data_IF_635308497377
#
_entry.id   IF_635308497377
#
_cell.length_a   1.000
_cell.length_b   1.000
_cell.length_c   1.000
_cell.angle_alpha   90.00
_cell.angle_beta   90.00
_cell.angle_gamma   90.00
#
_symmetry.space_group_name_H-M   'P 1'
#
loop_
_entity.id
_entity.type
_entity.pdbx_description
1 polymer ?
#
# COMPACT_ATOMS: atom_id res chain seq x y z
N UNK A 1 -14.82 -22.68 -14.99
CA UNK A 1 -13.77 -22.84 -13.89
C UNK A 1 -14.52 -22.31 -12.42
N UNK A 2 -14.80 -23.15 -11.60
CA UNK A 2 -15.20 -22.77 -10.15
C UNK A 2 -14.94 -21.47 -9.33
N UNK A 3 -15.35 -21.01 -9.00
CA UNK A 3 -14.48 -19.46 -8.25
C UNK A 3 -13.43 -20.03 -7.05
N UNK A 4 -12.49 -19.82 -6.55
CA UNK A 4 -11.46 -19.76 -5.81
C UNK A 4 -11.46 -19.91 -4.40
N UNK A 5 -12.82 -18.56 -4.13
CA UNK A 5 -13.09 -18.41 -2.54
C UNK A 5 -14.86 -17.92 -2.74
N UNK A 6 -14.74 -19.19 -1.88
CA UNK A 6 -16.54 -18.88 -1.23
C UNK A 6 -17.00 -19.26 0.21
N UNK A 7 -15.88 -19.89 1.05
CA UNK A 7 -15.95 -19.89 2.29
C UNK A 7 -14.91 -19.33 3.51
N UNK A 8 -15.41 -19.25 4.26
CA UNK A 8 -14.11 -18.74 5.29
C UNK A 8 -12.79 -19.34 5.25
N UNK A 9 -11.53 -18.69 5.58
CA UNK A 9 -10.10 -19.29 5.56
C UNK A 9 -9.80 -20.40 6.43
N UNK A 10 -10.78 -20.22 7.38
CA UNK A 10 -10.92 -21.75 8.55
C UNK A 10 -11.60 -23.02 7.94
N UNK A 11 -12.63 -23.10 7.15
CA UNK A 11 -12.72 -24.18 6.91
C UNK A 11 -12.35 -24.28 5.41
N UNK A 12 -11.88 -23.74 4.74
CA UNK A 12 -11.15 -24.26 3.33
C UNK A 12 -9.56 -24.56 4.11
N UNK A 13 -9.20 -24.48 5.32
CA UNK A 13 -8.11 -24.84 5.84
C UNK A 13 -8.35 -26.56 6.17
N UNK A 14 -9.68 -26.39 7.15
CA UNK A 14 -10.07 -27.59 7.14
C UNK A 14 -10.89 -28.87 6.23
N UNK A 15 -11.17 -28.30 5.39
CA UNK A 15 -11.26 -28.84 3.87
C UNK A 15 -9.88 -29.57 2.92
N UNK A 16 -9.30 -28.71 3.49
CA UNK A 16 -8.02 -28.98 2.71
C UNK A 16 -6.90 -29.87 3.76
N UNK A 17 -7.43 -29.57 4.64
CA UNK A 17 -6.30 -31.15 5.65
C UNK A 17 -7.22 -31.98 5.38
N UNK A 18 -8.63 -32.41 5.45
CA UNK A 18 -9.38 -33.52 4.64
C UNK A 18 -9.36 -34.01 3.46
N UNK A 19 -8.79 -33.25 2.53
CA UNK A 19 -8.38 -33.46 1.09
C UNK A 19 -7.20 -34.06 1.17
N UNK A 20 -6.06 -33.63 1.92
CA UNK A 20 -4.56 -33.95 2.09
C UNK A 20 -4.39 -35.63 2.73
N UNK A 21 -5.14 -36.20 3.73
CA UNK A 21 -5.73 -36.99 4.47
C UNK A 21 -5.98 -38.33 3.20
N UNK A 22 -7.16 -37.58 1.76
CA UNK A 22 -7.71 -38.79 1.09
C UNK A 22 -6.69 -38.70 0.16
N UNK A 23 -6.15 -38.38 0.36
CA UNK A 23 -4.66 -38.38 -1.09
C UNK A 23 -4.17 -39.61 -1.03
N UNK A 24 -3.90 -40.62 -2.15
CA UNK A 24 -3.15 -41.26 -2.44
C UNK A 24 -1.60 -41.37 -1.47
N UNK A 25 -1.39 -42.33 -0.54
CA UNK A 25 -0.05 -42.10 -0.12
C UNK A 25 0.96 -42.25 -0.54
N UNK A 26 1.78 -42.02 -2.32
CA UNK A 26 2.10 -41.67 -2.96
C UNK A 26 2.45 -40.58 -3.44
N UNK A 27 1.13 -40.01 -3.67
CA UNK A 27 0.91 -38.34 -3.97
C UNK A 27 2.21 -37.59 -3.12
N UNK A 28 2.76 -37.03 -3.83
CA UNK A 28 4.15 -35.87 -3.03
C UNK A 28 2.96 -34.95 -3.44
N UNK A 29 2.82 -34.25 -2.20
CA UNK A 29 2.41 -32.81 -1.78
C UNK A 29 3.49 -31.34 -1.78
N UNK A 30 3.58 -30.77 -2.51
CA UNK A 30 4.52 -29.77 -2.52
C UNK A 30 4.16 -28.85 -2.23
N UNK A 31 3.94 -27.77 -1.09
CA UNK A 31 4.25 -26.62 -0.54
C UNK A 31 5.26 -25.49 -1.15
N UNK A 32 5.11 -24.52 -1.41
CA UNK A 32 5.61 -23.13 -1.45
C UNK A 32 5.16 -21.89 -1.16
N UNK A 33 5.86 -21.16 -0.98
CA UNK A 33 6.05 -19.98 -0.04
C UNK A 33 6.92 -18.96 -0.64
N UNK A 34 6.38 -17.37 -0.60
CA UNK A 34 7.83 -16.48 -0.96
C UNK A 34 7.71 -15.49 0.30
N UNK A 35 8.79 -15.11 0.87
CA UNK A 35 8.76 -14.31 1.78
C UNK A 35 9.53 -12.76 0.92
N UNK A 36 9.15 -11.35 1.96
CA UNK A 36 10.28 -10.37 1.53
C UNK A 36 10.25 -9.89 2.46
N UNK A 37 11.89 -9.67 3.37
CA UNK A 37 12.27 -8.67 4.64
C UNK A 37 11.89 -7.49 4.54
N UNK A 38 12.00 -6.87 5.82
CA UNK A 38 12.16 -5.05 6.01
C UNK A 38 12.98 -5.24 5.24
N UNK A 39 14.49 -5.21 4.54
CA UNK A 39 15.31 -4.85 3.79
C UNK A 39 14.93 -5.21 2.62
N UNK A 40 13.87 -5.23 1.79
CA UNK A 40 13.24 -5.71 0.48
C UNK A 40 14.35 -7.14 0.07
N UNK A 41 15.02 -8.03 0.86
CA UNK A 41 15.67 -9.40 0.43
C UNK A 41 14.09 -10.11 0.08
N UNK A 42 14.32 -10.50 -1.33
CA UNK A 42 13.23 -11.89 -1.28
C UNK A 42 13.63 -12.97 -1.58
N UNK A 43 13.03 -13.59 -1.28
CA UNK A 43 13.54 -15.48 -0.48
C UNK A 43 12.58 -16.29 -1.00
N UNK A 44 12.41 -17.34 -1.49
CA UNK A 44 11.30 -18.21 -1.41
C UNK A 44 11.73 -19.56 -0.25
N UNK A 45 10.70 -20.32 -0.20
CA UNK A 45 10.96 -21.74 0.50
C UNK A 45 10.33 -22.64 -0.11
N UNK A 46 10.15 -24.11 0.03
CA UNK A 46 9.46 -25.36 -0.46
C UNK A 46 9.66 -26.64 0.24
N UNK A 47 8.55 -27.24 0.60
CA UNK A 47 8.94 -28.56 1.36
C UNK A 47 8.34 -29.47 0.82
N UNK A 48 8.21 -30.66 0.46
CA UNK A 48 7.46 -31.66 -0.10
C UNK A 48 7.21 -32.67 0.99
N UNK A 49 6.18 -33.37 1.23
CA UNK A 49 5.00 -34.08 1.78
C UNK A 49 5.12 -35.15 1.12
N UNK A 50 4.93 -36.55 1.75
CA UNK A 50 4.24 -37.52 1.39
C UNK A 50 3.88 -38.35 2.51
N UNK A 51 2.79 -38.55 2.61
CA UNK A 51 1.64 -39.34 3.41
C UNK A 51 1.62 -38.58 4.55
N UNK A 52 1.84 -37.46 4.82
CA UNK A 52 1.82 -36.23 5.00
C UNK A 52 3.00 -35.81 6.49
N UNK A 53 4.33 -36.93 6.06
CA UNK A 53 5.65 -36.52 6.31
C UNK A 53 6.29 -35.96 5.41
N UNK A 54 7.24 -34.80 6.13
CA UNK A 54 8.62 -33.88 5.09
C UNK A 54 9.48 -34.88 4.51
N UNK A 55 9.62 -35.06 3.52
CA UNK A 55 10.81 -35.88 2.61
C UNK A 55 11.88 -34.64 2.43
N UNK A 56 11.41 -33.45 1.96
CA UNK A 56 12.33 -33.27 1.43
C UNK A 56 12.15 -31.40 1.43
N UNK A 57 12.64 -30.50 1.71
CA UNK A 57 12.79 -29.18 1.77
C UNK A 57 14.30 -28.42 1.13
N UNK A 58 13.59 -27.19 0.74
CA UNK A 58 14.83 -26.58 0.19
C UNK A 58 14.31 -25.05 0.13
N UNK A 59 15.27 -24.08 0.19
CA UNK A 59 14.89 -22.71 0.14
C UNK A 59 16.32 -22.16 -0.66
N UNK A 60 16.08 -20.62 -1.11
CA UNK A 60 17.30 -19.69 -1.90
C UNK A 60 16.13 -18.22 -1.81
N UNK A 61 17.39 -17.58 -1.94
CA UNK A 61 17.18 -15.92 -1.91
C UNK A 61 17.53 -15.59 -3.16
N UNK A 62 15.73 -14.63 -3.58
CA UNK A 62 16.71 -13.98 -5.41
C UNK A 62 17.35 -12.54 -4.96
N UNK A 63 18.01 -12.44 -6.43
CA UNK A 63 18.39 -10.84 -6.35
C UNK A 63 17.12 -9.88 -6.07
N UNK A 64 17.60 -8.53 -6.78
CA UNK A 64 15.98 -7.85 -6.57
C UNK A 64 14.58 -8.04 -6.97
N UNK A 65 13.57 -8.60 -6.40
CA UNK A 65 12.21 -9.64 -6.79
C UNK A 65 11.31 -8.70 -5.73
N UNK A 66 10.21 -9.66 -5.98
CA UNK A 66 8.93 -9.20 -5.43
C UNK A 66 8.46 -10.53 -4.75
N UNK A 67 7.70 -10.51 -3.90
CA UNK A 67 6.35 -12.05 -3.33
C UNK A 67 6.58 -12.75 -4.07
N UNK A 68 5.80 -11.99 -5.49
CA UNK A 68 5.18 -12.54 -6.47
C UNK A 68 6.15 -13.74 -7.28
N UNK A 69 7.55 -12.87 -7.40
CA UNK A 69 8.70 -13.99 -8.36
C UNK A 69 8.85 -15.03 -7.00
N UNK A 70 9.26 -14.76 -6.48
CA UNK A 70 10.16 -15.41 -5.24
C UNK A 70 8.73 -16.95 -5.14
N UNK A 71 7.52 -16.71 -4.99
CA UNK A 71 6.41 -18.07 -4.92
C UNK A 71 6.60 -18.24 -6.42
N UNK A 72 6.81 -17.88 -7.39
CA UNK A 72 6.88 -18.92 -8.56
C UNK A 72 7.93 -19.41 -8.73
N UNK A 73 9.34 -18.97 -8.31
CA UNK A 73 10.65 -19.63 -7.76
C UNK A 73 10.43 -20.94 -7.02
N UNK A 74 9.79 -20.13 -5.65
CA UNK A 74 9.54 -21.67 -4.60
C UNK A 74 8.60 -22.86 -5.42
N UNK A 75 7.61 -22.50 -5.93
CA UNK A 75 7.17 -23.48 -6.76
C UNK A 75 7.93 -24.34 -7.73
N UNK A 76 8.67 -23.67 -8.51
CA UNK A 76 9.59 -24.37 -9.22
C UNK A 76 10.65 -25.22 -8.98
N UNK A 77 11.21 -24.58 -8.11
CA UNK A 77 12.18 -25.63 -7.20
C UNK A 77 12.01 -26.46 -6.81
N UNK A 78 10.84 -26.35 -6.01
CA UNK A 78 9.91 -27.54 -5.23
C UNK A 78 9.11 -28.67 -6.82
N UNK A 79 8.67 -28.12 -7.07
CA UNK A 79 8.48 -29.51 -8.39
C UNK A 79 9.74 -29.79 -9.46
N UNK A 80 10.64 -29.33 -9.71
CA UNK A 80 12.24 -29.81 -9.62
C UNK A 80 12.63 -30.96 -9.10
N UNK A 81 12.60 -30.40 -7.81
CA UNK A 81 12.69 -31.42 -6.34
C UNK A 81 12.22 -32.94 -6.35
N UNK A 82 10.37 -32.34 -6.09
CA UNK A 82 9.76 -33.53 -6.63
C UNK A 82 10.13 -34.83 -7.65
N UNK A 83 10.36 -33.58 -9.02
CA UNK A 83 10.45 -34.95 -10.38
C UNK A 83 12.04 -35.86 -9.72
N UNK A 84 13.22 -34.99 -9.08
CA UNK A 84 14.31 -35.61 -8.92
C UNK A 84 13.90 -36.90 -7.77
N UNK A 85 13.25 -37.11 -7.02
CA UNK A 85 13.02 -38.15 -6.36
C UNK A 85 12.83 -39.24 -6.97
N UNK A 86 13.71 -40.32 -7.14
CA UNK A 86 13.54 -41.61 -7.71
C UNK A 86 12.49 -42.47 -8.35
N UNK A 87 11.53 -42.07 -8.07
CA UNK A 87 10.27 -42.70 -8.17
C UNK A 87 9.18 -41.98 -8.56
N UNK A 88 9.49 -40.48 -9.02
CA UNK A 88 8.14 -39.68 -8.89
C UNK A 88 7.31 -39.42 -10.48
N UNK A 89 8.57 -40.49 -11.31
CA UNK A 89 7.52 -40.58 -13.00
C UNK A 89 6.35 -40.82 -12.80
N UNK A 90 5.83 -41.68 -11.70
CA UNK A 90 4.75 -42.61 -11.88
C UNK A 90 3.82 -41.64 -10.85
N UNK A 91 3.78 -41.05 -9.69
CA UNK A 91 3.39 -40.34 -8.93
C UNK A 91 2.37 -38.72 -9.23
N UNK A 92 1.52 -38.78 -8.98
CA UNK A 92 0.48 -37.59 -8.67
C UNK A 92 1.60 -36.48 -8.03
N UNK A 93 1.58 -35.32 -8.09
CA UNK A 93 2.43 -34.15 -7.71
C UNK A 93 1.63 -33.25 -7.44
N UNK A 94 1.22 -32.41 -6.29
CA UNK A 94 0.63 -31.32 -6.19
C UNK A 94 1.06 -30.52 -5.64
N UNK A 95 1.44 -28.92 -6.50
CA UNK A 95 1.64 -28.23 -5.78
C UNK A 95 1.07 -27.13 -4.92
N UNK A 96 1.03 -26.40 -4.12
CA UNK A 96 0.28 -25.97 -3.03
C UNK A 96 1.11 -24.75 -2.73
N UNK A 97 0.18 -23.59 -2.72
CA UNK A 97 0.78 -22.23 -2.80
C UNK A 97 -0.24 -21.16 -2.29
N UNK A 98 -0.12 -20.40 -1.31
CA UNK A 98 -1.02 -19.45 -0.88
C UNK A 98 -1.35 -17.75 -1.51
N UNK A 99 -0.52 -17.78 -2.32
CA UNK A 99 -0.39 -16.66 -3.38
C UNK A 99 -1.58 -17.05 -4.80
N UNK A 100 -2.64 -16.61 -4.86
CA UNK A 100 -3.80 -17.11 -5.77
C UNK A 100 -3.07 -16.59 -7.06
N UNK A 101 -2.52 -15.30 -7.09
CA UNK A 101 -2.13 -14.98 -8.84
C UNK A 101 -1.10 -15.26 -9.05
N UNK A 102 0.07 -16.35 -8.39
CA UNK A 102 0.78 -16.78 -8.81
C UNK A 102 0.55 -18.16 -9.39
N UNK A 103 -0.39 -18.79 -8.35
CA UNK A 103 -1.44 -20.03 -8.44
C UNK A 103 -1.77 -20.05 -9.74
N UNK A 104 -2.38 -18.67 -10.54
CA UNK A 104 -3.39 -18.59 -11.44
C UNK A 104 -1.98 -18.43 -12.86
N UNK A 105 -1.07 -18.23 -12.77
CA UNK A 105 -0.55 -17.99 -13.68
C UNK A 105 0.47 -19.57 -13.42
N UNK A 106 1.08 -20.23 -12.83
CA UNK A 106 1.16 -21.36 -13.13
C UNK A 106 0.57 -22.52 -13.74
N UNK A 107 -0.48 -21.92 -13.67
CA UNK A 107 -1.73 -22.98 -14.36
C UNK A 107 -1.81 -22.40 -15.66
N UNK A 108 -1.58 -21.37 -16.51
CA UNK A 108 -1.66 -20.96 -18.00
C UNK A 108 -1.23 -19.83 -18.07
N UNK A 109 -1.45 -18.74 -17.42
CA UNK A 109 -1.53 -17.41 -17.87
C UNK A 109 0.01 -16.77 -17.09
N UNK A 110 1.04 -17.38 -17.68
CA UNK A 110 2.50 -16.38 -17.26
C UNK A 110 2.27 -15.03 -17.57
N UNK A 111 2.94 -14.14 -16.24
CA UNK A 111 3.20 -12.98 -15.59
C UNK A 111 4.11 -12.54 -16.83
N UNK A 112 4.53 -11.21 -16.83
CA UNK A 112 5.29 -10.75 -17.51
C UNK A 112 7.02 -11.05 -16.73
N UNK A 113 6.55 -10.63 -15.57
CA UNK A 113 7.78 -10.39 -14.13
C UNK A 113 8.28 -12.38 -13.90
N UNK A 114 9.10 -12.28 -13.94
CA UNK A 114 9.77 -14.28 -13.94
C UNK A 114 9.21 -14.96 -14.81
N UNK A 115 8.72 -14.32 -16.09
CA UNK A 115 7.90 -15.40 -17.24
C UNK A 115 8.94 -16.60 -17.52
N UNK A 116 10.19 -16.40 -17.71
CA UNK A 116 10.87 -17.91 -17.47
C UNK A 116 10.87 -18.65 -16.81
N UNK A 117 10.64 -18.08 -15.37
CA UNK A 117 9.93 -19.33 -14.04
C UNK A 117 8.59 -19.41 -14.70
N UNK A 118 7.50 -19.43 -14.98
CA UNK A 118 6.30 -19.65 -15.34
C UNK A 118 6.20 -20.71 -16.56
N UNK A 119 6.94 -20.35 -17.05
CA UNK A 119 7.35 -20.82 -18.81
C UNK A 119 7.48 -22.60 -18.13
N UNK A 120 9.22 -22.47 -17.90
CA UNK A 120 9.88 -23.53 -17.11
C UNK A 120 8.64 -24.45 -16.13
N UNK A 121 8.11 -23.75 -15.46
CA UNK A 121 7.20 -24.81 -14.58
C UNK A 121 5.79 -24.99 -15.37
N UNK A 122 5.35 -24.33 -16.57
CA UNK A 122 4.29 -25.41 -17.31
C UNK A 122 4.71 -26.25 -18.20
N UNK A 123 6.22 -25.96 -18.66
CA UNK A 123 6.63 -27.13 -19.59
C UNK A 123 7.71 -28.51 -18.74
N UNK A 124 7.19 -28.15 -17.38
CA UNK A 124 7.96 -29.33 -16.79
C UNK A 124 6.62 -30.01 -16.37
N UNK A 125 5.46 -29.56 -15.42
CA UNK A 125 4.21 -30.04 -15.41
C UNK A 125 3.75 -30.54 -16.41
N UNK A 126 3.68 -30.10 -17.86
CA UNK A 126 3.17 -30.51 -19.32
C UNK A 126 3.95 -31.99 -19.25
N UNK A 127 5.50 -32.36 -18.74
CA UNK A 127 5.70 -33.54 -19.34
C UNK A 127 5.76 -34.21 -18.38
N UNK A 128 5.70 -33.77 -17.09
CA UNK A 128 5.49 -34.87 -16.54
C UNK A 128 3.92 -35.36 -16.39
N UNK A 129 2.66 -34.97 -17.13
CA UNK A 129 1.41 -35.28 -17.00
C UNK A 129 0.86 -35.53 -15.84
N UNK A 130 1.07 -35.62 -14.61
CA UNK A 130 0.32 -35.74 -13.62
C UNK A 130 0.60 -34.40 -12.19
N UNK A 131 1.12 -33.42 -12.78
CA UNK A 131 1.11 -32.21 -11.81
C UNK A 131 0.17 -31.26 -11.84
N UNK A 132 -0.46 -31.16 -10.36
CA UNK A 132 -1.41 -29.95 -10.42
C UNK A 132 -1.07 -29.20 -9.82
N UNK A 133 -1.52 -27.72 -10.06
CA UNK A 133 -1.82 -26.85 -8.83
C UNK A 133 -2.51 -26.13 -8.28
N UNK A 134 -2.87 -26.01 -6.86
CA UNK A 134 -3.90 -25.44 -6.39
C UNK A 134 -3.38 -24.60 -5.08
N UNK A 135 -4.00 -23.53 -5.04
CA UNK A 135 -4.61 -22.73 -4.21
C UNK A 135 -4.79 -22.70 -2.69
N UNK A 136 -3.96 -22.62 -1.44
CA UNK A 136 -4.25 -23.15 0.01
C UNK A 136 -4.43 -21.78 0.42
N UNK A 137 -5.08 -21.75 1.73
CA UNK A 137 -5.41 -20.42 2.11
C UNK A 137 -3.84 -19.97 3.32
N UNK A 138 -3.35 -19.09 3.10
CA UNK A 138 -2.42 -18.25 3.85
C UNK A 138 -3.18 -18.06 5.55
N UNK A 139 -1.61 -18.32 6.50
CA UNK A 139 -1.80 -17.85 7.69
C UNK A 139 -3.12 -18.67 8.53
N UNK A 140 -3.33 -20.18 8.08
CA UNK A 140 -4.49 -20.91 8.18
C UNK A 140 -4.04 -22.21 9.04
N UNK A 141 -2.68 -22.22 9.59
CA UNK A 141 -1.79 -23.68 10.22
C UNK A 141 -1.97 -24.55 9.53
N UNK A 142 -1.33 -24.51 8.19
CA UNK A 142 -1.78 -25.71 7.48
C UNK A 142 -0.05 -25.79 7.76
N UNK A 143 0.50 -27.27 8.05
CA UNK A 143 1.83 -27.34 8.13
C UNK A 143 2.89 -27.34 6.98
N UNK A 144 2.70 -28.14 6.23
CA UNK A 144 2.99 -27.65 4.89
C UNK A 144 3.18 -26.22 4.51
N UNK A 145 2.36 -25.31 4.60
CA UNK A 145 2.55 -24.13 4.11
C UNK A 145 3.09 -23.31 5.08
N UNK A 146 2.79 -23.46 6.16
CA UNK A 146 3.71 -22.86 7.61
C UNK A 146 5.43 -23.26 7.37
N UNK A 147 5.85 -24.13 7.47
CA UNK A 147 6.84 -24.73 6.95
C UNK A 147 7.72 -24.39 5.89
N UNK A 148 6.63 -24.00 4.66
CA UNK A 148 7.37 -22.94 3.89
C UNK A 148 7.62 -22.00 3.88
N UNK A 149 6.80 -21.03 4.39
CA UNK A 149 6.88 -19.95 4.92
C UNK A 149 7.86 -19.57 6.12
N UNK A 150 8.35 -20.75 6.93
CA UNK A 150 9.53 -20.45 7.78
C UNK A 150 10.57 -20.43 6.77
N UNK A 151 11.03 -21.11 6.02
CA UNK A 151 12.04 -21.50 4.91
C UNK A 151 11.76 -20.52 4.26
N UNK A 152 11.42 -19.65 3.36
CA UNK A 152 11.56 -18.34 2.69
C UNK A 152 11.58 -17.25 3.64
N UNK A 153 11.39 -17.09 4.95
CA UNK A 153 11.73 -15.82 6.20
C UNK A 153 13.26 -16.52 6.34
N UNK A 154 13.87 -17.33 6.66
CA UNK A 154 15.12 -17.59 7.26
C UNK A 154 16.00 -17.58 5.70
N UNK A 155 15.69 -17.97 4.61
CA UNK A 155 16.43 -17.77 3.30
C UNK A 155 16.58 -16.09 3.02
N UNK A 156 15.74 -15.51 3.74
CA UNK A 156 15.96 -13.95 3.28
C UNK A 156 17.41 -13.52 3.87
N UNK A 157 18.15 -14.18 4.92
CA UNK A 157 19.37 -13.75 5.28
C UNK A 157 20.49 -14.24 4.18
N UNK A 158 19.88 -15.15 3.44
CA UNK A 158 21.07 -15.58 2.73
C UNK A 158 21.92 -14.52 1.69
N UNK A 159 22.93 -14.89 1.15
CA UNK A 159 23.94 -14.18 0.49
C UNK A 159 22.65 -13.76 -0.87
N UNK A 160 22.58 -12.68 -1.43
CA UNK A 160 22.08 -12.78 -3.07
C UNK A 160 23.33 -13.30 -4.04
N UNK A 161 22.35 -14.33 -4.57
CA UNK A 161 23.18 -14.67 -5.77
C UNK A 161 24.09 -14.06 -6.91
N UNK A 162 25.09 -14.05 -6.98
CA UNK A 162 26.10 -13.42 -7.70
C UNK A 162 25.28 -13.63 -9.45
N UNK A 163 25.17 -12.05 -9.59
CA UNK A 163 25.02 -11.86 -11.24
C UNK A 163 23.26 -11.78 -10.67
N UNK A 164 22.91 -11.57 -9.97
CA UNK A 164 21.47 -11.52 -10.42
C UNK A 164 20.45 -10.29 -10.81
N UNK A 165 20.09 -10.77 -11.52
CA UNK A 165 19.49 -9.68 -12.44
C UNK A 165 18.07 -8.66 -11.85
N UNK A 166 17.53 -7.69 -11.91
CA UNK A 166 16.28 -7.58 -11.10
C UNK A 166 15.09 -8.02 -11.88
N UNK A 167 14.23 -8.57 -10.95
CA UNK A 167 12.57 -8.98 -11.92
C UNK A 167 12.13 -7.43 -12.13
N UNK A 168 10.78 -7.93 -13.34
CA UNK A 168 10.09 -6.74 -13.97
C UNK A 168 8.90 -5.87 -12.78
N UNK A 169 8.79 -6.76 -12.01
CA UNK A 169 7.99 -6.50 -10.88
C UNK A 169 8.53 -5.49 -10.10
N UNK A 170 9.80 -5.85 -9.50
CA UNK A 170 10.69 -4.96 -8.65
C UNK A 170 10.99 -3.63 -9.42
N UNK A 171 11.31 -3.78 -10.76
CA UNK A 171 12.10 -2.48 -11.98
C UNK A 171 10.70 -1.51 -11.44
N UNK A 172 9.14 -2.14 -11.77
CA UNK A 172 8.09 -1.60 -11.91
C UNK A 172 7.79 -1.01 -10.30
N UNK A 173 8.17 -1.12 -9.34
CA UNK A 173 7.52 -1.03 -8.04
C UNK A 173 8.65 0.34 -8.07
N UNK A 174 10.01 0.09 -8.14
CA UNK A 174 11.38 1.23 -8.39
C UNK A 174 10.72 2.26 -8.61
N UNK A 175 10.78 2.02 -10.14
CA UNK A 175 9.98 3.38 -10.86
C UNK A 175 8.63 4.00 -10.47
N UNK A 176 7.64 3.71 -9.79
CA UNK A 176 6.85 3.80 -9.26
C UNK A 176 7.03 4.90 -7.80
N UNK A 177 8.09 4.27 -7.26
CA UNK A 177 8.76 4.85 -5.74
C UNK A 177 9.33 5.69 -6.13
N UNK A 178 10.43 6.14 -6.55
CA UNK A 178 11.36 6.81 -7.04
C UNK A 178 10.78 8.36 -7.10
N UNK A 179 9.80 8.81 -8.09
CA UNK A 179 9.39 9.68 -7.89
C UNK A 179 8.50 10.39 -6.55
N UNK A 180 7.68 9.48 -5.63
CA UNK A 180 7.22 10.00 -4.85
C UNK A 180 8.02 10.46 -3.58
N UNK A 181 8.91 9.37 -3.37
CA UNK A 181 10.25 9.71 -2.37
C UNK A 181 11.08 11.23 -3.03
N UNK A 182 11.10 11.26 -4.01
CA UNK A 182 12.09 12.73 -4.76
C UNK A 182 10.82 14.03 -4.50
N UNK A 183 9.86 13.67 -4.68
CA UNK A 183 9.26 14.83 -4.43
C UNK A 183 8.62 15.02 -2.99
N UNK A 184 8.76 14.01 -2.05
CA UNK A 184 8.43 14.16 -0.56
C UNK A 184 10.14 14.64 -0.22
N UNK A 185 11.11 14.70 -0.60
CA UNK A 185 12.32 14.89 0.01
C UNK A 185 12.41 16.55 -0.83
N UNK A 186 12.20 16.75 -1.83
CA UNK A 186 11.69 18.06 -2.44
C UNK A 186 10.68 18.98 -1.68
N UNK A 187 9.61 18.74 -1.40
CA UNK A 187 8.22 19.29 -0.29
C UNK A 187 9.10 19.67 0.96
N UNK A 188 10.07 18.74 1.80
CA UNK A 188 10.55 18.91 3.07
C UNK A 188 11.74 20.43 2.76
N UNK A 189 12.42 20.73 1.52
CA UNK A 189 13.24 21.70 1.85
C UNK A 189 12.64 22.72 1.13
N UNK A 190 11.51 22.65 0.49
CA UNK A 190 11.23 23.75 -0.76
C UNK A 190 9.93 24.42 -0.08
N UNK A 191 9.27 23.84 1.24
CA UNK A 191 8.00 24.04 1.77
C UNK A 191 7.95 25.62 2.02
N UNK A 192 6.96 26.40 1.92
CA UNK A 192 7.26 27.88 2.50
C UNK A 192 6.88 27.76 3.99
N UNK A 193 7.49 28.45 5.21
CA UNK A 193 7.61 28.45 6.14
C UNK A 193 5.96 28.64 6.81
N UNK A 194 5.01 29.48 5.88
CA UNK A 194 3.74 29.28 6.19
C UNK A 194 2.85 28.18 5.93
N UNK A 195 3.14 27.09 5.34
CA UNK A 195 2.99 25.85 4.66
C UNK A 195 3.06 24.61 5.78
N UNK A 196 4.72 25.09 6.07
CA UNK A 196 5.37 24.47 7.78
C UNK A 196 4.14 24.30 8.69
N UNK A 197 3.84 25.77 8.93
CA UNK A 197 2.77 25.79 10.11
C UNK A 197 2.04 25.33 10.26
N UNK A 198 1.19 25.39 8.79
CA UNK A 198 -0.32 24.77 8.92
C UNK A 198 -0.02 23.10 9.00
N UNK A 199 0.95 22.81 8.59
CA UNK A 199 1.02 21.25 8.77
C UNK A 199 0.43 20.44 7.60
N UNK A 200 0.72 21.15 6.30
CA UNK A 200 0.43 21.15 4.66
C UNK A 200 1.02 20.24 4.50
N UNK A 201 0.56 18.82 4.09
CA UNK A 201 1.54 17.60 3.46
C UNK A 201 1.56 17.90 1.81
N UNK A 202 2.23 18.00 1.20
CA UNK A 202 2.71 17.90 -0.03
C UNK A 202 2.07 16.40 -0.51
N UNK A 203 0.96 16.16 -1.84
CA UNK A 203 0.34 14.94 -2.32
C UNK A 203 0.32 15.33 -3.89
N UNK A 204 0.72 14.43 -4.33
CA UNK A 204 0.55 14.23 -5.92
C UNK A 204 -1.15 13.96 -5.96
N UNK A 205 -1.46 13.16 -5.40
CA UNK A 205 -3.13 13.10 -5.34
C UNK A 205 -3.95 14.23 -5.34
N UNK A 206 -5.38 14.45 -6.06
CA UNK A 206 -5.83 15.41 -5.42
C UNK A 206 -6.28 15.54 -4.39
N UNK A 207 -6.19 16.24 -3.48
CA UNK A 207 -6.75 16.76 -2.35
C UNK A 207 -7.92 17.11 -1.74
N UNK A 208 -8.51 16.60 -0.51
CA UNK A 208 -10.16 16.80 -0.23
C UNK A 208 -10.12 17.73 -0.86
N UNK A 209 -9.77 18.89 -0.68
CA UNK A 209 -10.25 20.19 -0.31
C UNK A 209 -10.50 20.89 -1.92
N UNK A 210 -10.56 19.87 -2.79
CA UNK A 210 -10.38 20.61 -4.22
C UNK A 210 -12.00 20.13 -4.19
N UNK A 211 -12.79 18.73 -3.28
CA UNK A 211 -14.02 18.93 -3.56
C UNK A 211 -15.00 19.78 -3.21
N UNK A 212 -14.60 21.01 -2.50
CA UNK A 212 -14.98 22.06 -1.62
C UNK A 212 -15.88 22.65 -2.93
N UNK A 213 -17.17 23.66 -2.53
CA UNK A 213 -17.74 24.36 -3.18
C UNK A 213 -16.38 25.65 -3.76
N UNK A 214 -16.56 26.39 -4.55
CA UNK A 214 -16.04 27.16 -5.38
C UNK A 214 -15.36 28.39 -4.48
N UNK A 215 -16.34 29.19 -4.02
CA UNK A 215 -16.21 30.10 -2.97
C UNK A 215 -15.63 29.78 -1.91
N UNK A 216 -15.78 28.35 -1.09
CA UNK A 216 -15.37 28.34 0.26
C UNK A 216 -13.73 27.69 -0.32
N UNK A 217 -13.51 26.93 -1.35
CA UNK A 217 -11.93 26.76 -1.62
C UNK A 217 -11.79 28.02 -1.67
N UNK A 218 -11.81 28.99 -2.43
CA UNK A 218 -10.93 30.50 -2.48
C UNK A 218 -11.16 30.52 -1.06
N UNK A 219 -11.75 31.23 -0.32
CA UNK A 219 -11.42 31.34 0.96
C UNK A 219 -10.27 30.87 1.80
N UNK A 220 -10.38 29.13 1.72
CA UNK A 220 -9.28 28.79 2.30
C UNK A 220 -8.43 28.54 2.28
N UNK A 221 -8.31 28.71 0.47
CA UNK A 221 -6.70 28.93 -0.07
C UNK A 221 -5.83 30.43 -0.14
N UNK A 222 -6.86 31.05 0.28
CA UNK A 222 -6.28 32.77 0.85
C UNK A 222 -5.73 32.51 1.99
N UNK A 223 -6.35 31.95 3.11
CA UNK A 223 -5.83 32.08 4.15
C UNK A 223 -4.85 30.85 4.41
N UNK A 224 -4.75 30.53 3.40
CA UNK A 224 -3.13 28.95 3.27
C UNK A 224 -2.31 29.94 2.75
N UNK A 225 -2.50 30.75 1.73
CA UNK A 225 -0.99 31.79 1.00
C UNK A 225 -1.22 32.82 1.37
N UNK A 226 -1.82 33.58 2.25
CA UNK A 226 -1.67 35.29 2.37
C UNK A 226 -2.36 35.94 1.44
N UNK A 227 -2.94 35.19 -0.04
CA UNK A 227 -3.16 35.80 -1.34
C UNK A 227 -4.80 36.27 -1.54
N UNK A 228 -5.11 36.68 -0.44
CA UNK A 228 -6.45 37.18 -0.31
C UNK A 228 -6.56 38.56 0.31
N UNK A 229 -7.98 38.79 0.50
CA UNK A 229 -8.87 40.24 0.90
C UNK A 229 -8.05 40.71 2.69
N UNK A 230 -6.68 40.63 2.99
CA UNK A 230 -6.35 40.71 3.83
C UNK A 230 -5.71 41.89 4.04
N UNK A 231 -5.24 42.31 5.08
CA UNK A 231 -4.80 44.02 4.85
C UNK A 231 -2.80 44.07 4.74
N UNK A 232 -2.29 42.72 5.35
CA UNK A 232 -0.93 42.69 4.74
C UNK A 232 -0.55 42.69 3.35
N UNK A 233 -1.68 41.44 2.70
CA UNK A 233 -1.60 41.55 1.59
C UNK A 233 -1.77 43.00 0.36
N UNK A 234 -3.08 43.62 1.30
CA UNK A 234 -3.15 44.81 0.34
C UNK A 234 -1.94 45.91 0.43
N UNK A 235 -1.32 46.03 1.34
CA UNK A 235 -0.03 46.99 1.69
C UNK A 235 1.27 46.71 1.25
N UNK A 236 1.55 45.05 1.01
CA UNK A 236 2.47 45.07 0.24
C UNK A 236 2.41 45.12 -1.52
N UNK A 237 1.11 45.10 -1.83
CA UNK A 237 1.22 45.34 -3.16
C UNK A 237 0.48 46.49 -3.29
N UNK A 238 0.71 47.99 -2.29
CA UNK A 238 0.02 49.30 -2.73
C UNK A 238 -0.84 49.74 -3.17
N UNK A 239 -2.40 48.58 -2.98
CA UNK A 239 -3.62 49.17 -3.36
C UNK A 239 -4.55 50.09 -2.10
N UNK A 240 -4.32 51.17 -2.94
CA UNK A 240 -4.81 52.29 -1.91
C UNK A 240 -6.48 52.54 -1.76
N UNK A 241 -7.45 51.64 -2.38
CA UNK A 241 -8.95 51.36 -2.13
C UNK A 241 -9.28 50.40 -1.42
N UNK A 242 -8.64 49.77 -0.96
CA UNK A 242 -8.90 48.49 -0.24
C UNK A 242 -9.33 48.29 1.24
N UNK A 243 -10.14 47.95 1.48
CA UNK A 243 -10.88 47.92 2.98
C UNK A 243 -9.60 46.89 3.61
N UNK A 244 -8.70 47.42 5.05
CA UNK A 244 -7.71 46.95 5.59
C UNK A 244 -8.74 46.30 6.80
N UNK A 245 -9.52 47.11 6.94
CA UNK A 245 -10.41 46.41 8.20
C UNK A 245 -12.23 45.54 7.91
N UNK A 246 -11.88 45.26 9.10
CA UNK A 246 -13.37 44.03 8.91
C UNK A 246 -14.21 45.01 9.75
N UNK A 247 -15.91 45.02 9.39
CA UNK A 247 -17.02 45.77 10.45
C UNK A 247 -17.05 45.69 12.39
N UNK A 248 -16.08 44.85 12.47
CA UNK A 248 -16.03 44.66 14.08
C UNK A 248 -14.55 45.54 14.09
N UNK A 249 -14.48 46.39 13.53
CA UNK A 249 -13.04 47.57 13.44
C UNK A 249 -11.62 47.04 14.07
N UNK A 250 -11.48 45.15 13.83
CA UNK A 250 -10.41 44.96 13.69
C UNK A 250 -9.39 44.56 12.39
N UNK A 251 -8.60 44.61 12.22
CA UNK A 251 -7.60 44.63 11.10
C UNK A 251 -7.98 42.87 10.34
N UNK A 252 -7.78 43.28 9.31
CA UNK A 252 -8.51 41.76 8.54
C UNK A 252 -7.16 41.15 8.38
N UNK A 253 -6.86 39.84 8.35
CA UNK A 253 -6.28 38.38 8.74
C UNK A 253 -6.69 37.27 8.53
N UNK A 254 -5.74 36.43 8.01
CA UNK A 254 -6.50 35.17 7.87
C UNK A 254 -7.25 34.21 8.84
N UNK A 255 -6.59 33.97 10.24
CA UNK A 255 -6.99 34.34 11.19
C UNK A 255 -8.31 34.75 12.29
N UNK A 256 -8.40 35.95 11.53
CA UNK A 256 -9.31 36.60 12.01
C UNK A 256 -10.98 36.62 12.58
N UNK A 257 -11.03 35.61 11.73
CA UNK A 257 -12.54 34.74 12.00
C UNK A 257 -12.68 34.45 12.88
N UNK A 258 -11.97 33.74 13.79
CA UNK A 258 -11.59 32.87 15.07
C UNK A 258 -12.37 34.09 16.29
N UNK A 259 -11.68 35.45 15.97
CA UNK A 259 -11.20 36.25 16.97
C UNK A 259 -12.19 37.16 16.39
N UNK A 260 -13.10 37.13 15.54
CA UNK A 260 -14.22 38.51 15.57
C UNK A 260 -15.13 38.57 16.68
N UNK A 261 -15.14 39.66 16.66
CA UNK A 261 -16.64 39.05 17.83
C UNK A 261 -17.98 39.82 17.55
N UNK A 262 -17.92 39.93 16.13
CA UNK A 262 -19.46 39.80 15.54
C UNK A 262 -20.10 38.61 15.14
N UNK A 263 -18.79 37.30 15.45
CA UNK A 263 -18.69 36.10 15.03
C UNK A 263 -19.66 35.49 16.41
N UNK A 264 -21.00 34.79 15.82
CA UNK A 264 -22.28 34.43 17.06
C UNK A 264 -21.28 33.36 18.29
N UNK A 265 -21.71 33.64 19.11
CA UNK A 265 -20.60 32.57 20.26
C UNK A 265 -20.99 31.16 19.82
N UNK A 266 -22.16 30.85 19.36
CA UNK A 266 -22.56 29.16 18.71
C UNK A 266 -21.84 28.65 17.60
N UNK A 267 -20.43 29.62 17.22
CA UNK A 267 -20.18 29.08 16.09
C UNK A 267 -18.91 28.98 16.19
N UNK A 268 -18.35 29.89 17.31
CA UNK A 268 -17.05 29.96 17.77
C UNK A 268 -16.58 28.71 17.77
N UNK A 269 -15.49 28.37 17.74
CA UNK A 269 -14.44 27.01 17.56
C UNK A 269 -13.25 27.37 18.93
N UNK A 270 -13.34 26.39 19.58
CA UNK A 270 -12.83 26.42 21.40
C UNK A 270 -11.09 26.44 20.73
N UNK A 271 -10.66 27.63 21.01
CA UNK A 271 -9.33 28.04 21.03
C UNK A 271 -8.50 27.29 22.14
N UNK A 272 -8.58 26.74 23.45
CA UNK A 272 -7.92 25.82 24.38
C UNK A 272 -7.28 24.50 23.95
N UNK A 273 -5.91 23.85 24.00
CA UNK A 273 -5.36 24.95 25.09
C UNK A 273 -4.10 25.63 24.12
N UNK A 274 -4.14 25.77 22.89
CA UNK A 274 -3.37 26.71 21.93
C UNK A 274 -4.09 26.99 20.84
N UNK A 275 -3.86 28.32 21.15
CA UNK A 275 -5.23 29.31 20.27
C UNK A 275 -4.56 29.38 18.47
N UNK A 276 -3.09 29.25 18.71
CA UNK A 276 -2.32 28.90 17.48
C UNK A 276 -2.39 27.80 16.63
N UNK A 277 -2.09 26.84 17.56
CA UNK A 277 -2.40 25.47 17.09
C UNK A 277 -3.39 24.93 16.68
N UNK A 278 -4.92 25.63 17.39
CA UNK A 278 -5.89 25.36 17.07
C UNK A 278 -6.76 25.76 15.63
N UNK A 279 -5.87 27.11 15.25
CA UNK A 279 -5.99 28.46 14.35
C UNK A 279 -5.39 27.31 13.41
N UNK A 280 -4.21 27.28 13.06
CA UNK A 280 -3.04 26.68 11.97
C UNK A 280 -3.81 25.51 12.02
N UNK A 281 -4.18 24.44 12.40
CA UNK A 281 -4.85 23.00 12.18
C UNK A 281 -6.28 23.21 11.42
N UNK A 282 -6.74 23.97 12.08
CA UNK A 282 -8.23 24.72 11.22
C UNK A 282 -8.00 25.07 9.40
N UNK A 283 -7.29 25.40 9.42
CA UNK A 283 -6.96 26.50 8.06
C UNK A 283 -6.03 25.32 7.44
N UNK A 284 -5.23 24.66 8.18
CA UNK A 284 -4.57 23.55 7.08
C UNK A 284 -5.05 22.64 7.62
N UNK A 285 -4.59 21.20 7.92
CA UNK A 285 -5.30 19.33 7.73
C UNK A 285 -6.96 19.58 7.94
N UNK A 286 -7.36 19.99 9.21
CA UNK A 286 -8.92 20.47 9.57
C UNK A 286 -9.55 21.63 8.87
N UNK A 287 -9.36 21.44 7.68
CA UNK A 287 -9.91 22.40 6.95
C UNK A 287 -11.44 22.41 7.03
N UNK A 288 -12.05 21.49 7.21
CA UNK A 288 -13.55 21.35 7.52
C UNK A 288 -14.19 22.34 8.72
N UNK A 289 -13.24 22.11 9.50
CA UNK A 289 -13.71 23.44 10.68
C UNK A 289 -13.91 24.62 10.11
N UNK A 290 -13.09 25.20 9.46
CA UNK A 290 -12.86 26.75 9.16
C UNK A 290 -13.64 26.99 7.93
N UNK A 291 -14.32 25.49 7.17
CA UNK A 291 -15.05 25.86 6.09
C UNK A 291 -16.73 26.06 7.26
N UNK A 292 -17.00 24.76 8.11
CA UNK A 292 -18.05 24.95 9.07
C UNK A 292 -18.45 26.53 9.64
N UNK A 293 -17.48 27.07 10.11
CA UNK A 293 -16.83 28.03 10.92
C UNK A 293 -17.36 29.48 10.16
N UNK A 294 -16.63 29.17 9.13
CA UNK A 294 -16.74 30.74 7.81
C UNK A 294 -18.64 30.41 7.48
N UNK A 295 -18.90 29.41 6.90
CA UNK A 295 -20.19 29.26 6.30
C UNK A 295 -21.39 29.79 7.42
N UNK A 296 -20.83 29.04 8.83
CA UNK A 296 -22.13 28.89 9.30
C UNK A 296 -22.11 30.36 10.07
N UNK A 297 -21.09 31.48 9.93
CA UNK A 297 -21.32 32.70 10.88
C UNK A 297 -21.69 33.56 9.92
N UNK A 298 -22.01 33.03 8.19
CA UNK A 298 -21.44 33.80 7.04
C UNK A 298 -20.72 35.07 7.10
N UNK A 299 -19.69 34.57 7.69
CA UNK A 299 -18.75 35.29 7.72
C UNK A 299 -18.12 36.38 6.76
N UNK A 300 -17.63 36.10 5.63
CA UNK A 300 -17.06 36.79 4.42
C UNK A 300 -18.46 37.60 3.44
N UNK A 301 -19.45 37.19 4.31
CA UNK A 301 -20.86 37.65 3.26
C UNK A 301 -21.35 38.58 4.17
N UNK A 302 -21.77 38.83 5.21
CA UNK A 302 -21.92 39.81 6.35
C UNK A 302 -21.18 40.44 7.54
N UNK A 303 -20.12 39.84 7.69
CA UNK A 303 -19.28 40.81 8.47
C UNK A 303 -18.01 40.70 8.23
N UNK A 304 -17.07 40.32 7.25
CA UNK A 304 -15.73 40.75 6.91
C UNK A 304 -16.59 40.82 5.11
N UNK A 305 -17.01 41.21 4.94
CA UNK A 305 -17.36 41.72 3.64
C UNK A 305 -16.00 42.02 3.01
N UNK A 306 -15.48 41.21 1.23
CA UNK A 306 -15.09 42.13 0.47
C UNK A 306 -15.06 43.78 -0.11
N UNK A 307 -14.32 44.49 0.37
CA UNK A 307 -14.29 45.94 -0.53
C UNK A 307 -13.07 46.39 -0.60
#
# INVERSE_FOLDING_TARGET
MPPLQTASKKETADAFLRWVQSLDPLTLVVYSDGSLSSQGAASYGFTIHQDSLPVLHGSGRLGPAEVFDAEATGALQGLKAALNLQESVSRNIIICLDNLAAATCLRGTPSDSSQDVFLEFQALAALHGATQVRWVPGHTDIPGNEQADKLAKAASSLPEPEGAQPTLAYLRKVARQKPKEAFETWWITSVPEQYKRLNLKATIRCPPELSLPRAALHHLLAARSLHGDFAAYHERFNHNDARMTCSCGRRKAPDHVFYCRKVPRRCRIRLVPSPTATVNLAIGRNFDKYIKLTKSSAFFERICTRH
#
